data_IF_137504583693
#
_entry.id   IF_137504583693
#
_cell.length_a   1.000
_cell.length_b   1.000
_cell.length_c   1.000
_cell.angle_alpha   90.00
_cell.angle_beta   90.00
_cell.angle_gamma   90.00
#
_symmetry.space_group_name_H-M   'P 1'
#
loop_
_entity.id
_entity.type
_entity.pdbx_description
1 polymer ?
#
# COMPACT_ATOMS: atom_id res chain seq x y z
N UNK A 1 -5.21 -49.20 -60.54
CA UNK A 1 -6.17 -49.58 -59.74
C UNK A 1 -5.95 -49.24 -58.27
N UNK A 2 -6.56 -48.55 -57.69
CA UNK A 2 -6.64 -48.92 -56.10
C UNK A 2 -5.63 -47.05 -55.77
N UNK A 3 -6.39 -46.21 -55.60
CA UNK A 3 -6.40 -45.22 -54.38
C UNK A 3 -6.39 -45.82 -53.04
N UNK A 4 -5.71 -45.30 -52.30
CA UNK A 4 -5.98 -44.62 -50.51
C UNK A 4 -5.48 -43.56 -50.10
N UNK A 5 -6.62 -42.89 -49.76
CA UNK A 5 -6.20 -41.57 -49.22
C UNK A 5 -6.39 -42.56 -47.44
N UNK A 6 -5.22 -42.07 -46.35
CA UNK A 6 -6.11 -42.00 -44.97
C UNK A 6 -4.65 -40.73 -44.29
N UNK A 7 -5.14 -39.54 -43.93
CA UNK A 7 -5.58 -39.18 -42.71
C UNK A 7 -4.85 -38.54 -41.89
N UNK A 8 -4.81 -37.17 -41.73
CA UNK A 8 -4.21 -36.53 -40.12
C UNK A 8 -4.40 -37.22 -38.84
N UNK A 9 -3.49 -37.54 -38.35
CA UNK A 9 -3.13 -37.22 -37.00
C UNK A 9 -2.23 -36.37 -36.30
N UNK A 10 -2.96 -34.99 -35.37
CA UNK A 10 -2.25 -33.60 -34.82
C UNK A 10 -2.06 -34.47 -33.35
N UNK A 11 -0.55 -34.26 -33.61
CA UNK A 11 0.15 -34.90 -32.36
C UNK A 11 -0.33 -33.90 -31.74
N UNK A 12 -1.22 -33.91 -29.97
CA UNK A 12 -1.35 -32.93 -29.37
C UNK A 12 -0.43 -32.05 -28.43
N UNK A 13 -0.23 -30.77 -28.37
CA UNK A 13 0.93 -30.46 -27.68
C UNK A 13 0.78 -30.48 -26.14
N UNK A 14 2.21 -30.57 -26.06
CA UNK A 14 2.71 -30.82 -24.28
C UNK A 14 1.95 -29.67 -23.61
N UNK A 15 0.93 -30.11 -22.49
CA UNK A 15 1.10 -29.38 -21.46
C UNK A 15 2.06 -28.55 -20.22
N UNK A 16 3.05 -28.00 -20.97
CA UNK A 16 3.98 -26.96 -20.10
C UNK A 16 2.54 -26.67 -18.75
N UNK A 17 3.70 -27.25 -17.50
CA UNK A 17 3.04 -26.57 -16.08
C UNK A 17 3.14 -25.20 -16.29
N UNK A 18 2.47 -24.48 -16.29
CA UNK A 18 2.33 -23.05 -16.46
C UNK A 18 2.78 -22.38 -14.52
N UNK A 19 4.13 -22.58 -14.18
CA UNK A 19 4.88 -21.84 -12.99
C UNK A 19 3.90 -20.49 -13.18
N UNK A 20 3.03 -20.17 -12.49
CA UNK A 20 2.62 -18.61 -12.24
C UNK A 20 3.95 -17.91 -12.29
N UNK A 21 3.57 -16.70 -13.01
CA UNK A 21 4.18 -15.60 -12.93
C UNK A 21 4.60 -15.26 -11.50
N UNK A 22 5.43 -15.49 -10.53
CA UNK A 22 4.96 -15.19 -9.25
C UNK A 22 6.59 -13.72 -9.75
N UNK A 23 5.72 -12.41 -10.21
CA UNK A 23 6.23 -11.55 -10.50
C UNK A 23 7.22 -10.81 -9.14
N UNK A 24 8.35 -10.70 -8.97
CA UNK A 24 8.93 -10.21 -8.26
C UNK A 24 8.57 -9.28 -7.17
N UNK A 25 8.25 -10.03 -6.19
CA UNK A 25 7.62 -8.62 -5.21
C UNK A 25 8.86 -7.57 -4.83
N UNK A 26 8.21 -6.75 -5.53
CA UNK A 26 9.19 -5.42 -5.38
C UNK A 26 8.83 -4.80 -4.38
N UNK A 27 8.68 -5.64 -2.69
CA UNK A 27 8.15 -4.49 -1.85
C UNK A 27 8.64 -3.31 -1.93
N UNK A 28 7.80 -2.40 -2.16
CA UNK A 28 7.40 -1.47 -1.32
C UNK A 28 8.37 -0.49 -0.46
N UNK A 29 9.84 0.25 -0.67
CA UNK A 29 10.88 0.43 0.49
C UNK A 29 9.74 1.21 1.71
N UNK A 30 9.08 2.27 1.10
CA UNK A 30 8.14 2.75 1.78
C UNK A 30 7.11 1.80 2.68
N UNK A 31 6.37 1.06 2.07
CA UNK A 31 5.88 -0.38 3.08
C UNK A 31 6.24 -0.51 3.63
N UNK A 32 7.36 -1.33 3.53
CA UNK A 32 8.47 -2.32 4.03
C UNK A 32 9.12 -1.34 5.19
N UNK A 33 9.46 0.02 5.26
CA UNK A 33 9.29 0.51 6.34
C UNK A 33 8.44 1.12 7.47
N UNK A 34 7.21 1.45 7.19
CA UNK A 34 5.77 1.55 7.48
C UNK A 34 5.56 0.57 8.42
N UNK A 35 5.69 -1.05 8.18
CA UNK A 35 5.41 -2.32 8.33
C UNK A 35 6.62 -2.75 9.28
N UNK A 36 7.77 -2.29 9.64
CA UNK A 36 9.07 -2.04 10.28
C UNK A 36 8.63 -1.78 11.21
N UNK A 37 8.43 -0.37 11.06
CA UNK A 37 8.29 0.48 12.26
C UNK A 37 6.76 0.50 13.45
N UNK A 38 5.62 -0.28 12.27
CA UNK A 38 4.51 -0.90 12.93
C UNK A 38 4.58 -2.12 14.55
N UNK A 39 5.32 -2.78 13.73
CA UNK A 39 5.46 -4.42 14.33
C UNK A 39 6.59 -3.75 15.65
N UNK A 40 7.61 -2.75 15.61
CA UNK A 40 8.50 -2.13 16.20
C UNK A 40 7.35 -1.43 17.43
N UNK A 41 6.24 -0.84 17.17
CA UNK A 41 5.18 -0.41 17.73
C UNK A 41 4.15 -1.48 18.52
N UNK A 42 4.39 -2.83 18.12
CA UNK A 42 3.35 -3.75 18.58
C UNK A 42 2.09 -4.27 17.50
N UNK A 43 2.39 -2.98 16.80
CA UNK A 43 1.35 -3.86 15.53
C UNK A 43 -0.08 -3.00 15.61
N UNK A 44 -1.03 -3.89 15.24
CA UNK A 44 -2.12 -2.77 14.93
C UNK A 44 -2.61 -2.37 13.54
N UNK A 45 -1.91 -1.53 13.18
CA UNK A 45 -1.71 -0.62 12.14
C UNK A 45 -1.54 -1.41 10.81
N UNK A 46 -2.87 -1.53 9.55
CA UNK A 46 -2.19 -1.49 8.49
C UNK A 46 -2.30 -1.18 7.19
N UNK A 47 -1.20 -0.97 6.22
CA UNK A 47 -0.77 -0.25 4.96
C UNK A 47 -1.25 -0.17 4.02
N UNK A 48 -2.25 0.51 3.48
CA UNK A 48 -3.00 0.49 1.73
C UNK A 48 -2.15 1.37 0.74
N UNK A 49 -1.34 1.06 -0.16
CA UNK A 49 -0.92 1.84 -1.21
C UNK A 49 -2.02 2.26 -2.58
N UNK A 50 -2.02 3.34 -2.42
CA UNK A 50 -2.92 3.79 -3.88
C UNK A 50 -2.22 5.12 -4.30
N UNK A 51 -3.00 5.57 -5.81
CA UNK A 51 -2.40 6.46 -6.48
C UNK A 51 -2.02 7.72 -5.61
N UNK A 52 -2.51 8.08 -4.63
CA UNK A 52 -2.61 9.51 -3.62
C UNK A 52 -1.32 9.06 -2.87
N UNK A 53 -0.63 8.18 -2.55
CA UNK A 53 -0.18 7.51 -1.56
C UNK A 53 -0.28 6.62 -0.21
N UNK A 54 -0.02 6.48 0.75
CA UNK A 54 0.17 5.42 2.18
C UNK A 54 -0.87 5.99 2.70
N UNK A 55 -2.10 4.88 3.15
CA UNK A 55 -3.17 5.26 4.33
C UNK A 55 -3.37 4.16 5.62
N UNK A 56 -2.41 4.72 6.17
CA UNK A 56 -2.75 3.85 7.31
C UNK A 56 -4.41 4.01 8.18
N UNK A 57 -4.68 2.51 8.51
CA UNK A 57 -5.66 2.37 9.21
C UNK A 57 -5.59 1.11 10.31
N UNK A 58 -6.59 0.72 10.65
CA UNK A 58 -6.69 0.28 12.05
C UNK A 58 -7.26 -1.11 11.80
N UNK A 59 -6.26 -2.11 12.06
CA UNK A 59 -6.39 -3.66 11.39
C UNK A 59 -7.94 -4.26 11.84
N UNK A 60 -8.00 -3.82 13.14
CA UNK A 60 -9.26 -4.52 13.93
C UNK A 60 -10.63 -4.00 12.88
N UNK A 61 -10.89 -2.42 13.07
CA UNK A 61 -12.28 -1.66 12.38
C UNK A 61 -12.02 -1.53 11.37
N UNK A 62 -10.44 -1.24 10.72
CA UNK A 62 -10.52 -0.60 8.89
C UNK A 62 -10.65 0.83 9.41
N UNK A 63 -10.66 1.23 10.18
CA UNK A 63 -10.93 3.08 10.37
C UNK A 63 -9.32 3.64 9.80
N UNK A 64 -9.58 4.72 9.68
CA UNK A 64 -8.04 5.28 8.75
C UNK A 64 -7.66 6.26 9.88
N UNK A 65 -6.37 5.75 9.83
CA UNK A 65 -5.96 6.70 11.32
C UNK A 65 -4.83 7.55 10.54
N UNK A 66 -4.35 7.81 9.65
CA UNK A 66 -3.34 8.87 8.94
C UNK A 66 -3.04 8.63 7.37
N UNK A 67 -2.93 9.48 6.87
CA UNK A 67 -2.16 9.30 5.19
C UNK A 67 -1.24 10.38 4.80
N UNK A 68 0.25 9.44 4.17
CA UNK A 68 1.33 9.85 3.92
C UNK A 68 0.91 9.92 2.38
N UNK A 69 1.26 11.42 1.88
CA UNK A 69 0.85 11.52 0.01
C UNK A 69 2.17 11.94 0.02
N UNK A 70 3.21 11.35 -1.08
CA UNK A 70 4.62 11.11 -1.34
C UNK A 70 4.67 12.66 -2.03
N UNK A 71 5.71 13.65 -2.33
CA UNK A 71 6.21 15.17 -2.71
C UNK A 71 7.13 14.24 -3.48
N UNK A 72 7.49 15.49 -4.96
CA UNK A 72 8.66 15.05 -5.65
C UNK A 72 9.83 14.95 -5.18
N UNK A 73 10.33 15.68 -3.61
CA UNK A 73 11.61 15.44 -3.07
C UNK A 73 11.34 14.19 -1.64
N UNK A 74 11.04 13.66 -2.04
CA UNK A 74 10.48 12.56 -1.74
C UNK A 74 10.38 12.18 0.54
N UNK A 75 9.59 13.74 0.35
CA UNK A 75 9.54 13.88 1.80
C UNK A 75 7.48 13.64 1.90
N UNK A 76 6.83 13.35 2.81
CA UNK A 76 4.91 12.88 2.65
C UNK A 76 4.56 13.91 3.80
N UNK A 77 4.08 14.51 2.79
CA UNK A 77 2.63 15.67 3.61
C UNK A 77 1.73 14.44 4.08
N UNK A 78 1.41 15.21 5.53
CA UNK A 78 0.49 13.78 6.33
C UNK A 78 -0.68 14.56 6.64
N UNK A 79 -1.42 13.43 6.49
CA UNK A 79 -2.90 14.11 6.10
C UNK A 79 -3.86 13.17 7.56
N UNK A 80 -5.06 14.02 8.49
CA UNK A 80 -5.67 12.96 8.89
C UNK A 80 -6.81 13.12 8.45
N UNK A 81 -7.79 12.14 8.75
CA UNK A 81 -8.92 11.96 8.24
C UNK A 81 -10.20 12.23 9.94
N UNK A 82 -10.81 13.46 8.94
CA UNK A 82 -12.09 14.37 8.97
C UNK A 82 -13.26 13.43 9.68
N UNK A 83 -13.30 12.62 10.47
CA UNK A 83 -14.52 12.12 10.81
C UNK A 83 -15.41 13.02 10.35
N UNK A 84 -16.03 14.35 11.04
CA UNK A 84 -16.86 15.27 10.78
C UNK A 84 -17.14 15.60 9.16
N UNK A 85 -16.28 15.37 8.71
CA UNK A 85 -16.03 15.72 7.18
C UNK A 85 -16.01 14.86 6.33
N UNK A 86 -15.52 13.48 6.33
CA UNK A 86 -15.60 11.93 6.01
C UNK A 86 -14.48 12.26 4.75
N UNK A 87 -13.46 13.09 5.22
CA UNK A 87 -12.19 13.86 4.47
C UNK A 87 -10.71 13.87 4.74
N UNK A 88 -10.06 13.63 3.98
CA UNK A 88 -8.44 13.77 4.27
C UNK A 88 -8.09 15.14 4.34
N UNK A 89 -7.54 15.47 5.58
CA UNK A 89 -7.27 17.09 5.59
C UNK A 89 -5.92 17.01 6.13
N UNK A 90 -5.24 18.40 5.67
CA UNK A 90 -3.87 18.69 6.14
C UNK A 90 -4.12 19.25 7.56
N UNK A 91 -2.65 18.91 8.45
CA UNK A 91 -2.45 19.22 9.91
C UNK A 91 -2.34 20.42 9.63
N UNK A 92 -3.12 21.22 10.85
CA UNK A 92 -3.02 23.09 10.96
C UNK A 92 -3.73 24.15 9.79
N UNK A 93 -3.46 24.97 10.18
CA UNK A 93 -4.29 26.09 9.51
C UNK A 93 -3.32 26.75 8.35
N UNK A 94 -1.71 26.67 8.52
CA UNK A 94 -0.84 27.17 8.12
C UNK A 94 0.06 26.23 7.06
N UNK A 95 -1.11 25.29 6.73
CA UNK A 95 -0.57 24.22 5.37
C UNK A 95 0.12 22.94 5.80
N UNK A 96 0.65 21.96 5.40
CA UNK A 96 0.49 21.01 5.25
C UNK A 96 2.10 20.50 6.34
N UNK A 97 1.82 20.04 7.13
CA UNK A 97 3.15 19.19 8.03
C UNK A 97 3.74 18.26 6.53
N UNK A 98 4.82 17.95 6.29
CA UNK A 98 5.93 17.75 5.65
C UNK A 98 6.71 17.04 6.32
N UNK A 99 7.34 15.63 6.24
CA UNK A 99 8.02 14.66 7.03
C UNK A 99 8.79 14.40 6.11
N UNK A 100 9.87 13.72 6.40
CA UNK A 100 10.74 12.41 5.96
C UNK A 100 9.92 11.16 6.44
N UNK A 101 10.02 10.54 6.05
CA UNK A 101 9.40 9.01 6.05
C UNK A 101 9.47 8.13 8.05
N UNK A 102 10.51 8.40 8.34
CA UNK A 102 10.70 8.17 9.82
C UNK A 102 9.96 9.34 10.50
N UNK A 103 10.51 10.27 10.73
CA UNK A 103 9.79 12.02 11.31
C UNK A 103 8.29 11.65 11.35
N UNK A 104 7.62 11.39 10.00
CA UNK A 104 6.26 11.21 9.35
C UNK A 104 5.89 10.56 10.34
N UNK A 105 6.21 9.01 10.20
CA UNK A 105 5.83 8.03 11.79
C UNK A 105 5.96 8.48 13.06
N UNK A 106 6.69 8.72 13.60
CA UNK A 106 6.82 9.33 14.89
C UNK A 106 5.96 10.43 14.86
N UNK A 107 5.16 11.17 14.63
CA UNK A 107 4.67 12.24 14.17
C UNK A 107 3.23 11.87 14.55
N UNK A 108 3.31 10.63 13.47
CA UNK A 108 1.59 10.28 13.24
C UNK A 108 1.38 8.82 15.05
N UNK A 109 2.67 8.60 15.20
CA UNK A 109 2.27 7.61 16.42
C UNK A 109 2.27 7.97 17.67
N UNK A 110 3.32 9.27 18.10
CA UNK A 110 2.80 10.32 19.00
C UNK A 110 1.73 11.31 19.12
N UNK A 111 0.47 11.11 18.08
CA UNK A 111 -0.17 11.76 17.99
C UNK A 111 -0.30 13.88 18.89
N UNK A 112 0.73 14.56 18.47
CA UNK A 112 1.13 15.71 18.99
C UNK A 112 -0.35 16.51 19.12
N UNK A 113 -1.10 16.64 17.84
CA UNK A 113 -2.02 17.20 17.45
C UNK A 113 -3.72 16.74 18.25
N UNK A 114 -3.10 15.32 18.71
CA UNK A 114 -4.44 14.26 18.87
C UNK A 114 -5.08 14.24 18.10
N UNK A 115 -5.36 14.10 16.29
CA UNK A 115 -5.82 13.83 15.60
C UNK A 115 -5.96 12.18 14.72
N UNK A 116 -5.26 11.69 15.12
CA UNK A 116 -5.17 10.32 14.32
C UNK A 116 -6.03 8.90 15.04
N UNK A 117 -5.63 8.82 16.06
CA UNK A 117 -6.13 7.71 17.11
C UNK A 117 -7.42 8.10 17.74
N UNK A 118 -8.45 8.46 16.82
CA UNK A 118 -9.71 8.63 17.56
C UNK A 118 -10.56 7.11 18.17
#
# INVERSE_FOLDING_TARGET
MKTRKTSMAKVGEDRGVAVADEAPVILDFVESRIAAYNHHLGGGVGVRKDRHGYTLFHEDCGEPVARLRPRADGRFAVLYWSVFSERWKTIGDFGDVVLGLDDALEYISTDPMNCFWH
#
